data_IF_795309568309
#
_entry.id   IF_795309568309
#
_cell.length_a   1.000
_cell.length_b   1.000
_cell.length_c   1.000
_cell.angle_alpha   90.00
_cell.angle_beta   90.00
_cell.angle_gamma   90.00
#
_symmetry.space_group_name_H-M   'P 1'
#
loop_
_entity.id
_entity.type
_entity.pdbx_description
1 polymer ?
#
# COMPACT_ATOMS: atom_id res chain seq x y z
N UNK A 1 14.56 21.18 14.08
CA UNK A 1 15.06 22.06 12.84
C UNK A 1 15.69 20.86 11.97
N UNK A 2 16.59 19.78 12.22
CA UNK A 2 17.19 18.86 11.35
C UNK A 2 16.45 17.68 11.12
N UNK A 3 15.37 17.41 12.05
CA UNK A 3 14.16 16.68 11.89
C UNK A 3 12.83 17.02 10.56
N UNK A 4 13.03 17.90 10.50
CA UNK A 4 12.28 19.26 9.48
C UNK A 4 12.61 18.94 8.04
N UNK A 5 14.05 18.65 7.91
CA UNK A 5 14.92 18.47 6.01
C UNK A 5 14.92 17.11 5.93
N UNK A 6 14.21 16.11 6.78
CA UNK A 6 14.38 14.67 6.64
C UNK A 6 13.38 14.15 6.03
N UNK A 7 12.19 14.95 6.39
CA UNK A 7 10.36 15.08 5.86
C UNK A 7 10.74 15.29 4.77
N UNK A 8 11.14 16.68 4.22
CA UNK A 8 10.71 17.12 3.34
C UNK A 8 11.98 16.72 1.78
N UNK A 9 12.68 15.86 2.35
CA UNK A 9 13.11 14.68 1.24
C UNK A 9 12.62 13.40 1.07
N UNK A 10 11.78 12.74 1.71
CA UNK A 10 10.97 11.70 2.40
C UNK A 10 9.66 11.44 0.82
N UNK A 11 9.31 13.03 0.41
CA UNK A 11 8.20 13.10 -0.52
C UNK A 11 8.17 13.06 -1.88
N UNK A 12 9.51 13.08 -2.21
CA UNK A 12 9.88 12.97 -3.68
C UNK A 12 10.18 11.42 -4.30
N UNK A 13 9.78 10.83 -3.29
CA UNK A 13 10.33 9.08 -3.76
C UNK A 13 9.20 7.85 -3.45
N UNK A 14 7.76 8.99 -3.23
CA UNK A 14 6.42 7.87 -3.06
C UNK A 14 5.72 7.84 -4.75
N UNK A 15 5.61 9.00 -5.70
CA UNK A 15 5.42 8.67 -6.65
C UNK A 15 5.49 7.45 -7.51
N UNK A 16 6.77 6.50 -7.10
CA UNK A 16 7.08 5.38 -8.10
C UNK A 16 5.90 4.58 -7.90
N UNK A 17 5.47 4.12 -6.67
CA UNK A 17 5.19 3.08 -5.63
C UNK A 17 3.67 2.75 -6.46
N UNK A 18 2.89 3.57 -7.02
CA UNK A 18 1.50 3.57 -7.37
C UNK A 18 1.38 2.57 -8.95
N UNK A 19 2.59 2.91 -9.68
CA UNK A 19 2.61 2.15 -10.91
C UNK A 19 2.64 0.98 -10.37
N UNK A 20 3.65 0.37 -9.65
CA UNK A 20 4.07 -0.69 -9.40
C UNK A 20 3.21 -2.31 -8.90
N UNK A 21 2.30 -1.14 -7.86
CA UNK A 21 0.68 -2.79 -7.28
C UNK A 21 0.03 -2.36 -8.57
N UNK A 22 -0.55 -0.96 -9.67
CA UNK A 22 -1.18 -1.25 -10.81
C UNK A 22 -0.85 -2.30 -11.62
N UNK A 23 0.20 -2.85 -11.88
CA UNK A 23 1.24 -3.75 -13.06
C UNK A 23 1.23 -5.08 -12.26
N UNK A 24 1.41 -5.14 -11.04
CA UNK A 24 1.53 -6.44 -10.15
C UNK A 24 0.10 -7.18 -9.97
N UNK A 25 -1.19 -6.42 -9.84
CA UNK A 25 -2.23 -6.53 -9.88
C UNK A 25 -3.10 -7.09 -11.14
N UNK A 26 -2.75 -6.30 -12.02
CA UNK A 26 -2.75 -6.23 -13.70
C UNK A 26 -2.54 -7.82 -13.62
N UNK A 27 -1.40 -8.25 -13.93
CA UNK A 27 -0.65 -9.17 -14.17
C UNK A 27 -1.26 -10.26 -13.42
N UNK A 28 -1.92 -10.41 -12.09
CA UNK A 28 -2.60 -11.29 -11.53
C UNK A 28 -4.31 -12.08 -11.96
N UNK A 29 -4.37 -10.58 -12.44
CA UNK A 29 -6.08 -10.51 -13.01
C UNK A 29 -5.43 -11.21 -14.44
N UNK A 30 -4.71 -11.00 -15.14
CA UNK A 30 -4.52 -11.71 -16.27
C UNK A 30 -4.59 -12.81 -16.75
N UNK A 31 -3.05 -13.60 -15.33
CA UNK A 31 -3.43 -14.87 -14.90
C UNK A 31 -4.19 -15.33 -14.88
N UNK A 32 -5.46 -14.97 -14.19
CA UNK A 32 -6.94 -15.36 -13.55
C UNK A 32 -8.01 -15.37 -14.77
N UNK A 33 -7.01 -14.94 -16.18
CA UNK A 33 -7.99 -14.48 -17.12
C UNK A 33 -9.84 -13.72 -16.97
N UNK A 34 -9.16 -12.20 -15.97
CA UNK A 34 -10.49 -11.55 -15.45
C UNK A 34 -10.73 -11.10 -16.65
N UNK A 35 -11.80 -10.74 -17.16
CA UNK A 35 -11.72 -9.41 -18.09
C UNK A 35 -13.77 -8.89 -17.46
N UNK A 36 -13.60 -7.65 -18.34
CA UNK A 36 -14.57 -6.81 -17.69
C UNK A 36 -15.02 -6.51 -16.10
N UNK A 37 -16.06 -6.36 -15.89
CA UNK A 37 -16.46 -6.50 -14.56
C UNK A 37 -16.04 -6.70 -13.45
N UNK A 38 -15.46 -8.28 -13.78
CA UNK A 38 -14.44 -9.09 -12.98
C UNK A 38 -13.25 -8.70 -12.77
N UNK A 39 -12.65 -8.25 -13.78
CA UNK A 39 -10.80 -7.51 -13.73
C UNK A 39 -11.42 -6.08 -12.63
N UNK A 40 -12.11 -5.56 -13.31
CA UNK A 40 -12.23 -4.38 -12.03
C UNK A 40 -12.53 -4.39 -10.56
N UNK A 41 -13.38 -5.55 -10.14
CA UNK A 41 -13.61 -5.94 -9.02
C UNK A 41 -12.33 -6.32 -8.21
N UNK A 42 -11.44 -7.24 -8.94
CA UNK A 42 -10.62 -8.07 -8.69
C UNK A 42 -9.24 -7.19 -8.35
N UNK A 43 -9.34 -5.72 -9.32
CA UNK A 43 -8.00 -4.71 -9.25
C UNK A 43 -8.70 -4.09 -8.17
N UNK A 44 -9.27 -3.60 -7.73
CA UNK A 44 -10.23 -2.74 -6.64
C UNK A 44 -9.77 -3.52 -5.18
N UNK A 45 -9.68 -5.04 -5.10
CA UNK A 45 -9.48 -6.16 -4.27
C UNK A 45 -7.96 -5.79 -3.87
N UNK A 46 -7.37 -6.57 -4.93
CA UNK A 46 -5.66 -5.97 -5.70
C UNK A 46 -5.06 -5.52 -4.95
N UNK A 47 -5.27 -3.76 -5.17
CA UNK A 47 -4.93 -2.66 -4.30
C UNK A 47 -5.18 -2.60 -3.37
N UNK A 48 -6.01 -2.72 -2.21
CA UNK A 48 -6.51 -2.69 -1.29
C UNK A 48 -6.12 -3.46 -0.13
N UNK A 49 -5.68 -5.00 -0.61
CA UNK A 49 -4.97 -5.73 -0.38
C UNK A 49 -3.39 -6.05 -0.16
N UNK A 50 -2.96 -5.39 -1.49
CA UNK A 50 -1.02 -4.91 -1.98
C UNK A 50 -1.25 -3.75 -0.71
N UNK A 51 -1.80 -2.48 0.15
CA UNK A 51 -1.96 -1.80 0.58
C UNK A 51 -1.87 -2.23 2.29
N UNK A 52 -2.84 -3.12 2.19
CA UNK A 52 -2.34 -4.12 3.58
C UNK A 52 -1.31 -4.52 3.93
N UNK A 53 -0.90 -5.22 3.00
CA UNK A 53 0.20 -6.19 3.00
C UNK A 53 1.40 -5.25 3.11
N UNK A 54 1.79 -3.99 2.19
CA UNK A 54 2.69 -3.44 2.60
C UNK A 54 2.36 -2.39 3.85
N UNK A 55 1.36 -1.92 4.63
CA UNK A 55 1.30 -1.72 5.87
C UNK A 55 1.97 -2.75 6.97
N UNK A 56 1.50 -4.16 6.82
CA UNK A 56 2.09 -4.95 7.65
C UNK A 56 4.34 -5.27 7.51
N UNK A 57 4.42 -5.07 6.34
CA UNK A 57 5.37 -5.32 5.63
C UNK A 57 6.44 -3.78 6.70
N UNK A 58 5.60 -2.41 6.38
CA UNK A 58 6.71 -1.67 7.69
C UNK A 58 6.29 -1.95 8.70
N UNK A 59 5.04 -2.54 9.52
CA UNK A 59 5.15 -2.86 10.62
C UNK A 59 6.29 -3.51 11.40
N UNK A 60 6.42 -4.60 10.37
CA UNK A 60 7.39 -5.95 10.97
C UNK A 60 8.87 -5.19 11.14
N UNK A 61 9.24 -4.30 10.10
CA UNK A 61 10.36 -3.69 9.55
C UNK A 61 10.46 -2.64 11.45
N UNK A 62 9.51 -2.18 11.58
CA UNK A 62 9.32 -1.55 13.11
C UNK A 62 8.92 -2.34 14.30
N UNK A 63 9.50 -3.39 14.07
CA UNK A 63 9.05 -4.34 14.68
C UNK A 63 7.84 -3.91 16.11
N UNK A 64 6.99 -3.91 15.28
CA UNK A 64 5.91 -3.68 16.24
C UNK A 64 5.11 -4.90 16.40
N UNK A 65 4.60 -4.55 17.67
CA UNK A 65 4.03 -6.27 18.12
C UNK A 65 2.37 -5.59 18.94
N UNK A 66 1.60 -6.42 19.18
CA UNK A 66 0.42 -6.25 19.95
C UNK A 66 -0.21 -5.03 19.56
N UNK A 67 -0.86 -3.91 20.81
CA UNK A 67 -1.60 -2.98 20.25
C UNK A 67 -0.71 -1.86 19.47
N UNK A 68 0.62 -2.02 19.62
CA UNK A 68 1.28 -0.68 18.71
C UNK A 68 1.36 -1.17 17.07
N UNK A 69 1.09 -2.72 16.93
CA UNK A 69 1.11 -3.12 15.52
C UNK A 69 -0.23 -2.64 14.66
N UNK A 70 -1.14 -2.94 16.17
CA UNK A 70 -3.04 -2.71 15.16
C UNK A 70 -3.18 -0.84 15.27
N UNK A 71 -2.33 -0.49 16.42
CA UNK A 71 -2.58 1.10 15.72
C UNK A 71 -2.25 1.41 14.61
N UNK A 72 -0.76 1.06 13.86
CA UNK A 72 -0.54 1.58 13.24
C UNK A 72 -1.01 0.79 12.22
N UNK A 73 -1.32 -0.46 11.85
CA UNK A 73 -2.07 -0.31 11.01
C UNK A 73 -3.31 -0.42 10.34
N UNK A 74 -3.90 0.38 11.54
CA UNK A 74 -5.33 1.25 11.45
C UNK A 74 -5.01 2.82 10.80
N UNK A 75 -3.66 3.00 11.22
CA UNK A 75 -3.19 4.24 10.66
C UNK A 75 -3.04 4.70 9.46
N UNK A 76 -1.74 3.88 9.27
CA UNK A 76 -1.42 3.16 7.81
C UNK A 76 -2.40 2.81 6.51
N UNK A 77 -3.12 2.02 7.07
CA UNK A 77 -4.22 1.66 5.74
C UNK A 77 -4.90 2.55 5.69
N UNK A 78 -5.77 3.72 6.69
CA UNK A 78 -6.73 4.73 6.38
C UNK A 78 -5.58 5.51 5.28
N UNK A 79 -4.78 5.96 5.97
CA UNK A 79 -3.20 7.08 5.24
C UNK A 79 -3.40 6.69 3.74
N UNK A 80 -3.03 5.36 3.35
CA UNK A 80 -3.08 4.64 2.26
C UNK A 80 -3.87 4.45 1.19
N UNK A 81 -5.05 4.65 1.77
CA UNK A 81 -6.77 4.49 1.02
C UNK A 81 -6.96 6.52 0.94
N UNK A 82 -6.62 7.65 1.83
CA UNK A 82 -6.69 8.78 1.49
C UNK A 82 -5.40 9.41 0.44
N UNK A 83 -4.31 8.76 0.28
CA UNK A 83 -3.45 9.03 -0.58
C UNK A 83 -3.80 8.21 -2.21
N UNK A 84 -4.72 7.64 -2.53
CA UNK A 84 -5.55 7.52 -3.83
C UNK A 84 -6.49 8.89 -4.53
#
# INVERSE_FOLDING_TARGET
>A
MRNLIIFAVASLFVANTAFAVDAACEAKAAEKKLAGAAKGSFMKKCEKDSAVAACDMRAAEKKLAGAAKNSFLKKCQADAQAAK
#
